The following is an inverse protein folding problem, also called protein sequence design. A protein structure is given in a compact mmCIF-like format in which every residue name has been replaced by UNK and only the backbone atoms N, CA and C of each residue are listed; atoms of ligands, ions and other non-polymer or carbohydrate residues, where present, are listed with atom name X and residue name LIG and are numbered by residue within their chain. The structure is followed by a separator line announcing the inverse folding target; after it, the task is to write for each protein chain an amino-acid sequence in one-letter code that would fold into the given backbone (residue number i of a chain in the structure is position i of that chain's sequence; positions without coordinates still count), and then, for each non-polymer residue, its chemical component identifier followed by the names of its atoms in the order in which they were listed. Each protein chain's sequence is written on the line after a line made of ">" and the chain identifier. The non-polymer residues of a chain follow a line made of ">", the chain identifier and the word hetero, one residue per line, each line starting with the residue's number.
data_IF_930051876819
#
_entry.id   IF_930051876819
#
_cell.length_a   1.000
_cell.length_b   1.000
_cell.length_c   1.000
_cell.angle_alpha   90.00
_cell.angle_beta   90.00
_cell.angle_gamma   90.00
#
_symmetry.space_group_name_H-M   'P 1'
#
loop_
_entity.id
_entity.type
_entity.pdbx_description
1 polymer ?
#
# COMPACT_ATOMS: atom_id res chain seq x y z
N UNK A 1 -0.51 -1.34 27.17
CA UNK A 1 0.34 -1.61 26.51
C UNK A 1 0.72 -1.61 25.02
N UNK A 2 1.07 -0.17 24.38
CA UNK A 2 0.51 -0.24 23.35
C UNK A 2 1.66 -1.17 22.44
N UNK A 3 1.39 -2.08 21.48
CA UNK A 3 1.91 -2.95 20.58
C UNK A 3 2.24 -2.22 19.00
N UNK A 4 3.08 -1.25 18.68
CA UNK A 4 3.44 -1.47 17.32
C UNK A 4 3.73 -2.22 16.39
N UNK A 5 2.81 -2.83 15.89
CA UNK A 5 3.75 -4.06 14.95
C UNK A 5 4.27 -3.52 13.54
N UNK A 6 5.34 -3.05 13.28
CA UNK A 6 6.06 -2.90 12.12
C UNK A 6 6.18 -4.35 11.59
N UNK A 7 5.37 -4.67 10.69
CA UNK A 7 5.45 -6.11 9.81
C UNK A 7 4.63 -5.89 8.64
N UNK A 8 5.12 -6.24 7.44
CA UNK A 8 6.63 -6.88 6.81
C UNK A 8 7.04 -5.79 5.59
N UNK A 9 8.14 -5.85 5.28
CA UNK A 9 8.72 -5.11 4.13
C UNK A 9 8.75 -6.26 3.33
N UNK A 10 8.05 -6.46 2.45
CA UNK A 10 7.68 -7.38 1.40
C UNK A 10 9.05 -7.42 0.40
N UNK A 11 10.12 -8.49 0.28
CA UNK A 11 11.14 -8.80 -0.34
C UNK A 11 10.67 -8.91 -2.12
N UNK A 12 10.81 -7.32 -2.74
CA UNK A 12 10.81 -7.54 -3.84
C UNK A 12 11.67 -8.54 -4.78
N UNK A 13 11.40 -9.75 -5.35
CA UNK A 13 11.78 -10.44 -6.13
C UNK A 13 12.79 -9.52 -7.18
N UNK A 14 13.87 -9.08 -7.45
CA UNK A 14 14.50 -8.21 -8.63
C UNK A 14 14.95 -9.37 -9.43
N UNK A 15 13.60 -9.66 -10.65
CA UNK A 15 14.21 -10.56 -11.93
C UNK A 15 15.06 -9.88 -12.71
N UNK A 16 16.29 -9.54 -12.48
CA UNK A 16 17.48 -8.67 -13.31
C UNK A 16 17.90 -9.86 -14.07
N UNK A 17 17.21 -9.80 -15.23
CA UNK A 17 17.83 -10.57 -16.84
C UNK A 17 18.80 -9.36 -17.18
N UNK A 18 19.90 -9.65 -16.48
CA UNK A 18 20.65 -8.58 -17.06
C UNK A 18 21.50 -8.94 -18.38
N UNK A 19 20.93 -8.34 -19.97
CA UNK A 19 22.03 -8.76 -20.70
C UNK A 19 22.19 -7.26 -21.14
N UNK A 20 24.09 -7.31 -21.21
CA UNK A 20 24.71 -6.54 -21.22
C UNK A 20 25.06 -5.95 -22.49
N UNK A 21 24.06 -4.40 -22.34
CA UNK A 21 24.00 -3.42 -23.45
C UNK A 21 24.68 -2.63 -23.43
N UNK A 22 26.20 -2.25 -23.69
CA UNK A 22 26.68 -1.16 -24.23
C UNK A 22 26.24 -0.28 -24.96
N UNK A 23 25.01 0.58 -25.10
CA UNK A 23 24.59 1.43 -25.55
C UNK A 23 24.14 2.98 -25.22
N UNK A 24 24.36 4.01 -25.35
CA UNK A 24 24.55 5.05 -24.40
C UNK A 24 23.12 6.14 -25.00
N UNK A 25 22.03 5.50 -25.26
CA UNK A 25 20.83 6.00 -25.68
C UNK A 25 19.63 5.26 -25.47
N UNK A 26 19.50 4.53 -24.81
CA UNK A 26 18.52 3.73 -23.81
C UNK A 26 17.47 5.05 -23.39
N UNK A 27 16.41 4.85 -23.55
CA UNK A 27 15.02 5.99 -23.00
C UNK A 27 15.38 4.99 -21.53
N UNK A 28 14.88 5.90 -20.13
CA UNK A 28 14.99 5.15 -18.93
C UNK A 28 14.34 3.97 -18.76
N UNK A 29 15.05 2.80 -18.50
CA UNK A 29 14.72 1.66 -17.75
C UNK A 29 13.43 2.17 -17.09
N UNK A 30 12.15 2.20 -17.52
CA UNK A 30 11.28 2.69 -16.45
C UNK A 30 10.98 0.92 -15.94
N UNK A 31 11.20 0.89 -15.26
CA UNK A 31 10.77 -0.62 -14.07
C UNK A 31 9.45 -0.34 -13.59
N UNK A 32 8.52 -1.46 -14.81
CA UNK A 32 6.93 -1.18 -14.44
C UNK A 32 7.34 -1.90 -12.75
N UNK A 33 6.86 -1.30 -11.80
CA UNK A 33 6.39 -2.37 -10.63
C UNK A 33 4.88 -2.61 -10.71
N UNK A 34 5.16 -3.85 -10.95
CA UNK A 34 3.65 -4.47 -10.73
C UNK A 34 3.22 -4.44 -9.47
N UNK A 35 2.39 -3.59 -8.92
CA UNK A 35 1.52 -3.53 -8.16
C UNK A 35 0.69 -4.71 -7.72
N UNK A 36 0.57 -5.37 -6.98
CA UNK A 36 -0.72 -6.36 -7.24
C UNK A 36 -2.03 -5.59 -6.90
N UNK A 37 -3.29 -5.46 -7.87
CA UNK A 37 -4.32 -5.30 -7.72
C UNK A 37 -5.46 -5.54 -6.67
N UNK A 38 -4.75 -7.10 -6.26
CA UNK A 38 -5.53 -7.41 -4.86
C UNK A 38 -4.80 -8.29 -4.03
N UNK A 39 -4.25 -8.15 -2.81
CA UNK A 39 -3.76 -9.49 -1.98
C UNK A 39 -4.72 -9.97 -1.18
N UNK A 40 -4.69 -10.79 -0.80
CA UNK A 40 -5.50 -11.58 0.38
C UNK A 40 -4.57 -12.86 1.17
N UNK A 41 -4.61 -11.69 2.69
CA UNK A 41 -4.08 -13.18 3.55
C UNK A 41 -4.68 -13.42 4.57
N UNK A 42 -4.74 -14.81 5.15
CA UNK A 42 -5.52 -15.51 6.46
C UNK A 42 -4.52 -15.74 7.05
N UNK A 43 -5.02 -16.05 7.79
CA UNK A 43 -4.23 -16.69 9.44
C UNK A 43 -5.06 -17.03 10.15
N UNK A 44 -5.07 -18.04 11.22
CA UNK A 44 -5.62 -17.95 12.53
C UNK A 44 -4.65 -17.05 13.75
N UNK A 45 -5.66 -16.33 14.54
CA UNK A 45 -5.25 -15.78 15.61
C UNK A 45 -6.13 -15.87 16.88
N UNK A 46 -5.88 -15.54 17.91
CA UNK A 46 -7.10 -14.89 18.98
C UNK A 46 -6.89 -13.92 19.44
N UNK A 47 -8.62 -13.62 19.22
CA UNK A 47 -9.09 -12.62 19.68
C UNK A 47 -8.96 -12.25 21.21
N UNK A 48 -9.26 -11.01 21.62
CA UNK A 48 -9.53 -10.74 23.07
C UNK A 48 -9.58 -11.04 23.73
N UNK A 49 -10.41 -11.86 23.66
CA UNK A 49 -11.28 -13.00 24.66
C UNK A 49 -10.42 -14.67 24.87
N UNK A 50 -9.46 -14.97 24.12
CA UNK A 50 -8.52 -15.68 24.10
C UNK A 50 -9.29 -16.99 22.89
N UNK A 51 -10.10 -16.53 22.25
CA UNK A 51 -10.39 -17.54 21.24
C UNK A 51 -9.77 -17.44 20.38
N UNK A 52 -9.95 -18.66 19.64
CA UNK A 52 -9.06 -18.65 18.18
C UNK A 52 -9.97 -18.64 16.76
N UNK A 53 -9.73 -17.69 16.25
CA UNK A 53 -10.85 -16.98 15.73
C UNK A 53 -9.57 -17.02 13.91
N UNK A 54 -10.51 -16.68 12.83
CA UNK A 54 -10.02 -17.03 11.51
C UNK A 54 -10.13 -15.49 10.80
N UNK A 55 -9.20 -14.83 10.76
CA UNK A 55 -8.46 -13.46 10.18
C UNK A 55 -8.18 -13.70 8.65
N UNK A 56 -8.97 -12.98 7.88
CA UNK A 56 -9.09 -12.49 6.45
C UNK A 56 -8.58 -10.70 6.11
N UNK A 57 -7.56 -10.62 5.97
CA UNK A 57 -7.10 -9.55 5.45
C UNK A 57 -7.28 -9.11 3.77
N UNK A 58 -7.77 -7.86 3.35
CA UNK A 58 -7.82 -7.95 1.73
C UNK A 58 -7.67 -6.42 1.94
N UNK A 59 -6.24 -6.34 0.56
CA UNK A 59 -5.99 -5.31 -0.02
C UNK A 59 -6.29 -5.08 -1.17
N UNK A 60 -6.89 -3.99 -1.49
CA UNK A 60 -7.31 -3.94 -2.82
C UNK A 60 -6.32 -2.31 -3.25
N UNK A 61 -5.87 -2.57 -4.48
CA UNK A 61 -5.59 -0.80 -4.97
C UNK A 61 -6.29 -0.69 -6.66
N UNK A 62 -6.11 0.56 -6.60
CA UNK A 62 -6.67 0.98 -7.59
C UNK A 62 -5.47 1.91 -8.89
N UNK A 63 -4.80 0.76 -9.54
CA UNK A 63 -3.70 1.87 -10.29
C UNK A 63 -3.68 2.57 -11.45
N UNK A 64 -3.58 3.68 -12.35
CA UNK A 64 -3.66 4.26 -13.56
C UNK A 64 -2.46 4.66 -13.84
N UNK A 65 -2.27 4.62 -15.07
CA UNK A 65 -0.81 5.26 -15.62
C UNK A 65 0.55 4.80 -14.69
N UNK A 66 0.65 3.87 -14.11
CA UNK A 66 1.75 3.70 -13.47
C UNK A 66 1.72 3.92 -11.83
N UNK A 67 0.62 4.66 -11.27
CA UNK A 67 0.63 5.73 -9.97
C UNK A 67 -0.45 4.64 -9.10
N UNK A 68 -0.09 4.32 -8.18
CA UNK A 68 -1.39 4.34 -7.01
C UNK A 68 -2.21 5.24 -6.68
N UNK A 69 -3.53 5.14 -7.12
CA UNK A 69 -4.26 6.08 -6.70
C UNK A 69 -5.66 5.69 -5.21
N UNK A 70 -5.53 4.81 -4.69
CA UNK A 70 -5.92 4.42 -3.53
C UNK A 70 -5.68 2.91 -3.25
N UNK A 71 -5.79 2.71 -2.08
CA UNK A 71 -5.86 1.22 -1.48
C UNK A 71 -7.14 1.39 -0.41
N UNK A 72 -7.58 0.21 -0.89
CA UNK A 72 -8.38 0.21 0.33
C UNK A 72 -8.02 -1.56 0.98
N UNK A 73 -7.72 -1.31 2.23
CA UNK A 73 -7.43 -2.30 3.29
C UNK A 73 -8.93 -2.92 4.07
N UNK A 74 -9.52 -4.32 4.17
CA UNK A 74 -10.45 -4.87 4.99
C UNK A 74 -9.88 -6.27 5.51
N UNK A 75 -10.12 -6.03 6.96
CA UNK A 75 -10.23 -7.19 7.88
C UNK A 75 -11.56 -7.72 8.43
N UNK A 76 -11.57 -9.03 8.23
CA UNK A 76 -12.88 -9.80 8.29
C UNK A 76 -11.61 -11.10 9.95
N UNK A 77 -13.19 -11.07 10.42
CA UNK A 77 -12.31 -11.92 11.92
C UNK A 77 -14.13 -13.18 11.36
N UNK A 78 -13.57 -14.20 10.92
CA UNK A 78 -14.74 -15.21 10.86
C UNK A 78 -15.85 -14.66 10.05
N UNK A 79 -15.53 -14.65 8.57
CA UNK A 79 -16.38 -13.86 7.85
C UNK A 79 -16.83 -12.35 8.38
N UNK A 80 -16.77 -11.90 9.16
CA UNK A 80 -17.49 -10.53 9.45
C UNK A 80 -16.69 -9.22 9.49
N UNK A 81 -16.79 -8.54 8.59
CA UNK A 81 -16.00 -7.40 8.48
C UNK A 81 -15.70 -6.56 10.03
N UNK A 82 -14.75 -6.57 10.32
CA UNK A 82 -14.18 -6.03 11.68
C UNK A 82 -13.37 -4.63 11.49
N UNK A 83 -12.74 -4.68 10.48
CA UNK A 83 -11.93 -2.99 10.40
C UNK A 83 -11.48 -2.89 9.11
N UNK A 84 -11.34 -1.24 8.97
CA UNK A 84 -10.58 -1.23 7.21
C UNK A 84 -10.71 0.10 7.19
N UNK A 85 -9.36 0.23 6.39
CA UNK A 85 -9.30 1.73 5.90
C UNK A 85 -9.11 2.10 4.16
N UNK A 86 -8.79 3.28 4.40
CA UNK A 86 -9.07 3.72 3.11
C UNK A 86 -7.81 4.31 2.91
N UNK A 87 -6.68 4.52 1.86
CA UNK A 87 -5.76 5.21 1.49
C UNK A 87 -6.02 5.98 0.40
N UNK A 88 -6.27 7.26 -0.12
CA UNK A 88 -6.25 7.78 -1.49
C UNK A 88 -4.93 8.85 -1.85
N UNK A 89 -4.31 8.76 -2.95
CA UNK A 89 -3.35 9.41 -3.14
C UNK A 89 -3.31 10.78 -4.54
N UNK A 90 -3.19 11.90 -4.39
CA UNK A 90 -3.27 12.65 -5.92
C UNK A 90 -1.82 12.58 -6.09
N UNK A 91 -1.65 13.65 -7.17
CA UNK A 91 0.07 13.59 -7.82
C UNK A 91 -0.20 14.71 -8.68
N UNK A 92 1.32 15.61 -8.09
CA UNK A 92 0.89 17.22 -9.32
C UNK A 92 2.41 16.48 -9.79
N UNK A 93 2.21 17.12 -11.26
CA UNK A 93 3.49 16.96 -11.86
C UNK A 93 4.46 15.60 -11.54
N UNK A 94 3.94 14.40 -11.68
CA UNK A 94 4.43 13.29 -11.39
C UNK A 94 4.84 12.80 -9.91
N UNK A 95 4.38 13.71 -9.16
CA UNK A 95 5.19 13.68 -7.83
C UNK A 95 3.57 13.44 -6.53
N UNK A 96 3.88 13.26 -5.84
CA UNK A 96 2.71 12.62 -4.74
C UNK A 96 2.46 13.82 -3.93
N UNK A 97 1.40 14.11 -4.15
CA UNK A 97 0.96 15.65 -3.88
C UNK A 97 0.00 15.70 -2.77
N UNK A 98 -0.62 14.61 -2.49
CA UNK A 98 -1.30 14.35 -0.80
C UNK A 98 -1.76 13.13 -0.80
N UNK A 99 -1.96 12.51 0.44
CA UNK A 99 -1.92 11.31 0.69
C UNK A 99 -3.02 11.63 2.35
N UNK A 100 -4.12 10.66 2.20
CA UNK A 100 -5.25 11.06 2.80
C UNK A 100 -5.64 9.45 3.35
N UNK A 101 -5.93 9.45 4.53
CA UNK A 101 -5.97 7.86 5.60
C UNK A 101 -7.35 8.17 5.64
N UNK A 102 -8.44 7.49 5.52
CA UNK A 102 -9.84 7.42 5.88
C UNK A 102 -9.94 5.85 6.64
N UNK A 103 -10.54 6.25 8.56
CA UNK A 103 -11.02 5.43 8.57
C UNK A 103 -12.31 4.68 8.05
N UNK A 104 -12.46 3.77 7.69
CA UNK A 104 -14.10 3.19 7.25
C UNK A 104 -14.89 2.40 7.95
N UNK A 105 -14.49 2.33 9.48
CA UNK A 105 -15.19 1.44 10.03
C UNK A 105 -15.53 2.99 11.11
N UNK A 106 -14.97 4.24 11.08
CA UNK A 106 -15.76 5.56 12.01
C UNK A 106 -15.81 6.22 10.75
N UNK A 107 -15.67 5.98 9.45
CA UNK A 107 -15.70 6.72 8.68
C UNK A 107 -15.90 8.49 8.41
N UNK A 108 -14.26 8.17 8.93
CA UNK A 108 -13.33 9.41 9.40
C UNK A 108 -11.77 9.80 9.35
N UNK A 109 -12.05 10.56 8.42
CA UNK A 109 -10.13 11.24 7.76
C UNK A 109 -9.44 11.33 9.49
N UNK A 110 -8.53 10.58 9.41
CA UNK A 110 -7.79 10.49 11.02
C UNK A 110 -6.74 11.20 10.22
N UNK A 111 -5.93 11.23 9.08
CA UNK A 111 -4.78 12.42 8.41
C UNK A 111 -4.75 12.34 6.90
N UNK A 112 -4.47 13.39 6.92
CA UNK A 112 -4.11 14.23 5.35
C UNK A 112 -2.71 15.24 5.36
N UNK A 113 -1.69 13.84 4.84
CA UNK A 113 -0.71 14.59 4.45
C UNK A 113 -0.39 15.26 3.06
N UNK A 114 0.26 16.40 2.73
CA UNK A 114 0.56 17.03 1.94
C UNK A 114 2.07 17.83 1.68
N UNK A 115 2.82 17.06 0.48
CA UNK A 115 4.06 16.88 0.49
C UNK A 115 4.35 18.19 -0.54
N UNK A 116 4.94 18.79 0.15
CA UNK A 116 5.57 19.88 -0.85
C UNK A 116 7.09 19.65 -1.46
N UNK A 117 7.52 19.99 -2.64
CA UNK A 117 8.45 19.65 -2.87
C UNK A 117 9.63 20.65 -3.84
N UNK A 118 11.06 21.15 -2.67
CA UNK A 118 11.31 22.05 -2.71
C UNK A 118 12.72 21.65 -3.82
N UNK A 119 13.40 21.89 -5.02
CA UNK A 119 14.25 20.98 -5.37
C UNK A 119 14.02 19.91 -5.60
N UNK A 120 12.86 18.98 -5.89
CA UNK A 120 12.94 17.70 -5.82
C UNK A 120 13.12 17.25 -4.50
N UNK A 121 13.28 17.56 -3.53
CA UNK A 121 13.76 16.63 -2.19
C UNK A 121 12.12 17.16 -1.58
N UNK A 122 11.32 16.69 -0.39
CA UNK A 122 10.35 17.15 0.38
C UNK A 122 10.66 17.67 1.42
N UNK A 123 10.61 19.37 1.17
CA UNK A 123 10.53 20.27 1.90
C UNK A 123 9.26 20.42 3.46
#
# INVERSE_FOLDING_TARGET
>A
MKRIIFSALIAVLIISCSKDNNNINEQPNTQEILFPKKVTTSFKSNNDSGAEVSIVEVIEAKMENGKLLAEVFTMFEDNEKVDGYENTMTYENNLLKTLTHLDTKKNKIENKTTYNYAGGKIG
#
